data_IF_722588754379
#
_entry.id   IF_722588754379
#
_cell.length_a   1.000
_cell.length_b   1.000
_cell.length_c   1.000
_cell.angle_alpha   90.00
_cell.angle_beta   90.00
_cell.angle_gamma   90.00
#
_symmetry.space_group_name_H-M   'P 1'
#
loop_
_entity.id
_entity.type
_entity.pdbx_description
1 polymer ?
#
# COMPACT_ATOMS: atom_id res chain seq x y z
N UNK A 1 -0.40 8.79 -0.43
CA UNK A 1 -1.41 8.94 -1.42
C UNK A 1 -2.69 9.30 -0.93
N UNK A 2 -3.22 8.61 0.63
CA UNK A 2 -4.29 8.45 1.24
C UNK A 2 -4.40 9.76 1.84
N UNK A 3 -2.60 10.52 2.38
CA UNK A 3 -2.96 12.24 2.82
C UNK A 3 -3.20 13.42 2.09
N UNK A 4 -3.35 12.84 0.48
CA UNK A 4 -4.59 13.69 -0.41
C UNK A 4 -5.91 13.60 -0.31
N UNK A 5 -6.59 12.76 0.20
CA UNK A 5 -8.04 12.48 0.91
C UNK A 5 -8.38 13.42 1.58
N UNK A 6 -9.56 13.17 2.04
CA UNK A 6 -10.42 14.51 2.73
C UNK A 6 -11.45 13.43 3.90
N UNK A 7 -11.90 13.59 4.67
CA UNK A 7 -12.74 13.53 5.96
C UNK A 7 -12.42 12.19 6.18
N UNK A 8 -13.76 10.99 5.76
CA UNK A 8 -13.22 9.70 5.71
C UNK A 8 -13.37 8.88 5.00
N UNK A 9 -12.46 9.40 3.53
CA UNK A 9 -12.19 9.40 2.88
C UNK A 9 -11.03 7.78 2.84
N UNK A 10 -11.19 7.10 1.90
CA UNK A 10 -10.19 5.53 2.04
C UNK A 10 -10.05 5.61 0.41
N UNK A 11 -8.58 4.80 0.59
CA UNK A 11 -7.79 4.19 -0.71
C UNK A 11 -7.41 2.94 -0.66
N UNK A 12 -7.44 2.16 -1.68
CA UNK A 12 -7.13 0.69 -1.80
C UNK A 12 -6.29 0.68 -2.82
N UNK A 13 -5.08 0.48 -2.53
CA UNK A 13 -4.27 0.04 -4.29
C UNK A 13 -3.82 -1.46 -4.27
N UNK A 14 -4.20 -2.24 -5.48
CA UNK A 14 -4.05 -3.46 -5.85
C UNK A 14 -2.58 -3.55 -7.03
N UNK A 15 -2.08 -4.17 -6.81
CA UNK A 15 -0.85 -4.23 -7.77
C UNK A 15 -0.58 -6.12 -7.84
N UNK A 16 -0.81 -6.34 -9.36
CA UNK A 16 -1.18 -8.02 -9.49
C UNK A 16 -0.16 -7.67 -10.73
N UNK A 17 1.09 -8.05 -10.81
CA UNK A 17 1.57 -8.60 -12.12
C UNK A 17 2.06 -10.43 -11.82
N UNK A 18 2.90 -10.72 -12.86
CA UNK A 18 2.97 -12.00 -13.40
C UNK A 18 3.55 -12.56 -12.42
N UNK A 19 4.23 -12.13 -11.60
CA UNK A 19 5.56 -12.41 -10.70
C UNK A 19 4.78 -13.36 -9.66
N UNK A 20 6.01 -13.86 -8.41
CA UNK A 20 5.46 -14.86 -7.84
C UNK A 20 5.29 -14.38 -6.50
N UNK A 21 5.13 -13.16 -6.28
CA UNK A 21 4.69 -12.04 -5.13
C UNK A 21 3.13 -12.72 -5.33
N UNK A 22 2.31 -12.34 -6.15
CA UNK A 22 1.01 -12.42 -6.63
C UNK A 22 0.40 -11.37 -6.30
N UNK A 23 -0.74 -10.90 -5.69
CA UNK A 23 -1.40 -9.49 -5.49
C UNK A 23 -1.10 -9.28 -4.36
N UNK A 24 -0.73 -8.23 -4.19
CA UNK A 24 -0.25 -6.95 -3.31
C UNK A 24 -1.40 -5.88 -3.11
N UNK A 25 -1.57 -6.38 -1.79
CA UNK A 25 -3.22 -5.25 -2.04
C UNK A 25 -2.32 -3.90 -0.49
N UNK A 26 -2.74 -2.91 -0.72
CA UNK A 26 -2.81 -1.43 0.15
C UNK A 26 -3.97 -0.77 0.66
N UNK A 27 -4.63 -0.74 2.00
CA UNK A 27 -5.57 -0.41 2.57
C UNK A 27 -5.13 0.88 3.05
N UNK A 28 -5.78 2.03 2.86
CA UNK A 28 -5.26 3.85 4.29
C UNK A 28 -6.50 4.43 4.17
N UNK A 29 -6.73 5.67 5.17
CA UNK A 29 -7.45 6.36 5.31
C UNK A 29 -6.68 7.54 5.40
N UNK A 30 -7.40 8.94 5.71
CA UNK A 30 -6.80 10.14 5.59
C UNK A 30 -5.96 10.19 7.66
N UNK A 31 -6.64 9.01 8.31
CA UNK A 31 -5.73 9.49 9.82
C UNK A 31 -4.50 8.34 9.60
N UNK A 32 -3.60 8.26 8.62
CA UNK A 32 -2.53 7.75 8.79
C UNK A 32 -2.54 6.38 8.99
N UNK A 33 -3.66 5.56 9.33
CA UNK A 33 -3.75 4.28 9.32
C UNK A 33 -4.22 3.65 7.75
N UNK A 34 -2.81 2.73 8.32
CA UNK A 34 -2.45 1.56 7.04
C UNK A 34 -2.32 0.14 7.29
N UNK A 35 -3.14 -0.39 6.37
CA UNK A 35 -2.48 -2.21 6.03
C UNK A 35 -2.21 -2.62 5.24
N UNK A 36 -1.49 -3.77 4.70
CA UNK A 36 -1.16 -4.10 3.63
C UNK A 36 -1.00 -5.72 3.78
N UNK A 37 -1.31 -6.33 2.85
CA UNK A 37 -0.73 -7.75 2.65
C UNK A 37 -0.55 -8.48 0.94
N UNK A 38 0.39 -9.13 1.16
CA UNK A 38 0.99 -9.92 -0.60
C UNK A 38 0.42 -11.45 -0.22
N UNK A 39 -0.20 -11.83 -1.38
CA UNK A 39 -0.38 -13.13 -1.41
C UNK A 39 0.82 -14.52 -1.56
N UNK A 40 1.89 -13.99 -1.75
CA UNK A 40 2.68 -15.02 -0.95
C UNK A 40 4.07 -14.03 -0.52
N UNK A 41 3.77 -14.66 1.26
CA UNK A 41 4.75 -13.40 1.74
C UNK A 41 6.32 -14.73 1.34
N UNK A 42 6.38 -15.35 1.41
CA UNK A 42 7.47 -16.28 1.39
C UNK A 42 8.69 -16.39 -0.32
N UNK A 43 8.26 -14.95 -0.54
CA UNK A 43 9.03 -14.77 -1.80
C UNK A 43 10.73 -14.63 -1.70
N UNK A 44 11.72 -15.42 -2.11
CA UNK A 44 12.93 -15.25 -2.16
C UNK A 44 13.67 -14.91 -3.70
N UNK A 45 14.46 -14.23 -4.05
CA UNK A 45 14.97 -13.91 -4.96
C UNK A 45 16.14 -13.70 -4.88
N UNK A 46 16.68 -14.01 -5.90
CA UNK A 46 18.52 -13.36 -5.63
C UNK A 46 18.03 -12.35 -6.19
N UNK A 47 19.67 -11.16 -5.05
CA UNK A 47 19.83 -9.77 -5.32
C UNK A 47 19.67 -9.98 -7.04
N UNK A 48 18.85 -8.73 -7.71
CA UNK A 48 19.14 -8.14 -8.88
C UNK A 48 20.49 -7.47 -9.50
N UNK A 49 20.83 -7.11 -10.57
CA UNK A 49 22.04 -6.90 -11.27
C UNK A 49 22.89 -6.09 -10.26
N UNK A 50 22.04 -4.93 -10.19
CA UNK A 50 22.94 -3.90 -9.03
C UNK A 50 23.07 -4.05 -7.44
N UNK A 51 22.96 -5.47 -6.68
CA UNK A 51 23.15 -6.21 -6.03
C UNK A 51 21.65 -5.85 -4.55
N UNK A 52 20.67 -5.62 -5.12
CA UNK A 52 19.21 -5.12 -4.48
C UNK A 52 18.59 -6.17 -4.17
N UNK A 53 17.30 -5.95 -3.74
CA UNK A 53 16.21 -6.83 -3.99
C UNK A 53 15.62 -6.87 -4.67
N UNK A 54 15.36 -7.90 -5.19
CA UNK A 54 14.65 -7.74 -6.89
C UNK A 54 12.67 -7.37 -6.80
N UNK A 55 12.69 -6.35 -6.54
CA UNK A 55 11.52 -5.98 -6.53
C UNK A 55 10.71 -6.04 -7.86
N UNK A 56 10.83 -5.87 -9.03
CA UNK A 56 10.29 -5.83 -10.38
C UNK A 56 10.64 -7.62 -10.82
N UNK A 57 11.63 -8.54 -9.97
CA UNK A 57 11.53 -10.16 -10.60
C UNK A 57 10.05 -10.30 -9.51
N UNK A 58 9.97 -9.95 -8.43
CA UNK A 58 8.81 -10.51 -7.33
C UNK A 58 7.71 -10.04 -7.55
N UNK A 59 7.32 -8.88 -8.28
CA UNK A 59 5.77 -8.18 -9.04
C UNK A 59 5.79 -9.07 -10.49
N UNK A 60 6.58 -9.24 -11.16
CA UNK A 60 6.95 -9.07 -12.30
C UNK A 60 5.67 -8.15 -13.17
N UNK A 61 6.37 -8.84 -14.84
CA UNK A 61 5.47 -7.98 -16.36
C UNK A 61 5.07 -9.23 -17.17
N UNK A 62 4.01 -8.65 -17.20
CA UNK A 62 3.01 -7.62 -17.75
C UNK A 62 2.06 -8.36 -16.13
N UNK A 63 1.57 -6.64 -15.94
CA UNK A 63 0.45 -6.86 -14.76
C UNK A 63 0.12 -4.96 -14.92
N UNK A 64 -0.65 -4.89 -13.38
CA UNK A 64 -1.71 -3.66 -13.39
C UNK A 64 -1.62 -3.57 -11.83
N UNK A 65 -1.55 -2.01 -12.25
CA UNK A 65 -1.72 -0.82 -10.75
C UNK A 65 -2.75 -0.44 -10.62
N UNK A 66 -3.71 -0.78 -9.77
CA UNK A 66 -5.23 -0.41 -9.52
C UNK A 66 -5.63 0.69 -8.46
N UNK A 67 -6.24 1.44 -8.53
CA UNK A 67 -6.30 2.41 -7.51
C UNK A 67 -7.63 3.16 -6.83
N UNK A 68 -8.68 2.57 -6.04
CA UNK A 68 -10.01 2.65 -6.06
C UNK A 68 -10.11 3.90 -4.78
N UNK A 69 -10.90 4.88 -5.36
CA UNK A 69 -11.07 5.73 -3.92
C UNK A 69 -12.50 5.16 -3.70
N UNK A 70 -12.75 5.61 -1.92
CA UNK A 70 -13.74 5.30 -1.72
C UNK A 70 -14.05 6.71 -0.68
N UNK A 71 -15.18 7.13 -1.67
CA UNK A 71 -15.52 8.50 -0.77
C UNK A 71 -16.52 8.46 -0.39
N UNK A 72 -17.10 9.05 0.97
CA UNK A 72 -18.06 9.59 1.77
C UNK A 72 -18.60 9.77 0.45
N UNK A 73 -21.07 8.85 0.62
CA UNK A 73 -21.89 9.30 0.18
C UNK A 73 -21.53 9.61 -1.64
N UNK A 74 -20.23 8.82 -2.18
CA UNK A 74 -20.51 8.93 -3.40
C UNK A 74 -19.82 7.17 -3.83
N UNK A 75 -20.23 6.57 -5.77
CA UNK A 75 -19.74 5.34 -5.75
C UNK A 75 -18.16 5.60 -5.97
N UNK A 76 -17.25 4.41 -5.31
CA UNK A 76 -15.87 4.18 -5.76
C UNK A 76 -15.19 4.61 -6.81
N UNK A 77 -14.42 5.61 -7.03
CA UNK A 77 -13.94 6.29 -8.35
C UNK A 77 -12.61 5.16 -8.14
N UNK A 78 -12.58 4.62 -9.31
CA UNK A 78 -11.25 3.58 -9.83
C UNK A 78 -10.31 4.06 -11.30
N UNK A 79 -9.27 4.02 -10.72
CA UNK A 79 -8.11 4.36 -11.77
C UNK A 79 -7.43 2.89 -12.07
N UNK A 80 -7.27 2.62 -13.42
CA UNK A 80 -5.84 1.50 -13.64
C UNK A 80 -4.60 1.88 -14.70
N UNK A 81 -4.06 1.67 -14.50
CA UNK A 81 -2.59 1.55 -15.45
C UNK A 81 -2.20 0.09 -15.70
N UNK A 82 -1.44 -0.24 -16.97
CA UNK A 82 -0.54 -1.04 -16.86
C UNK A 82 1.05 -1.00 -16.23
N UNK A 83 1.52 -2.10 -15.55
CA UNK A 83 2.37 -1.72 -14.63
C UNK A 83 3.79 -2.02 -15.98
N UNK A 84 4.59 -0.71 -15.93
CA UNK A 84 5.63 -0.20 -16.26
C UNK A 84 7.08 -0.48 -16.26
N UNK A 85 7.44 -1.15 -14.96
CA UNK A 85 8.76 -1.44 -14.30
C UNK A 85 8.14 -2.76 -13.46
N UNK A 86 7.47 -2.71 -12.83
CA UNK A 86 7.28 -3.41 -11.29
C UNK A 86 8.27 -2.88 -10.01
N UNK A 87 8.88 -1.87 -10.41
CA UNK A 87 10.02 -1.33 -9.00
C UNK A 87 8.94 -0.39 -8.35
N UNK A 88 7.79 -0.36 -8.38
CA UNK A 88 6.72 0.78 -7.61
C UNK A 88 6.95 2.00 -7.95
N UNK A 89 7.81 2.28 -7.30
CA UNK A 89 7.96 3.97 -7.44
C UNK A 89 7.30 4.29 -9.20
N UNK A 90 8.13 3.98 -9.92
CA UNK A 90 8.26 4.56 -11.07
C UNK A 90 6.46 4.11 -12.25
N UNK A 91 6.09 3.00 -11.47
CA UNK A 91 4.63 2.48 -11.70
C UNK A 91 3.57 3.27 -10.97
N UNK A 92 3.62 3.94 -10.07
CA UNK A 92 2.95 5.12 -9.16
C UNK A 92 2.94 6.30 -9.70
N UNK A 93 4.57 6.70 -10.30
CA UNK A 93 4.47 7.97 -11.02
C UNK A 93 3.99 8.08 -12.14
N UNK A 94 4.11 6.92 -12.81
CA UNK A 94 3.16 6.49 -14.11
C UNK A 94 1.60 6.75 -14.20
N UNK A 95 1.32 6.08 -12.78
CA UNK A 95 0.13 6.16 -12.77
C UNK A 95 -0.45 7.48 -12.52
N UNK A 96 0.13 8.69 -11.64
CA UNK A 96 -0.29 9.64 -11.34
C UNK A 96 -0.31 10.88 -12.18
N UNK A 97 0.60 10.14 -13.67
CA UNK A 97 0.59 11.35 -14.57
C UNK A 97 -0.46 10.67 -15.74
N UNK A 98 -0.93 9.54 -15.67
CA UNK A 98 -1.60 9.03 -16.63
C UNK A 98 -3.11 9.15 -16.35
N UNK A 99 -3.08 8.79 -15.12
CA UNK A 99 -4.48 8.33 -14.23
C UNK A 99 -5.28 9.70 -13.42
N UNK A 100 -3.88 10.26 -12.77
CA UNK A 100 -4.44 11.41 -12.08
C UNK A 100 -4.36 12.37 -12.66
N UNK A 101 -3.69 12.47 -13.79
CA UNK A 101 -3.39 13.67 -14.65
C UNK A 101 -2.16 14.81 -14.11
N UNK A 102 -1.71 14.33 -13.29
CA UNK A 102 -1.08 15.28 -11.92
C UNK A 102 0.31 14.41 -12.07
N UNK A 103 1.42 15.33 -13.44
CA UNK A 103 2.45 15.27 -13.28
C UNK A 103 3.29 14.91 -11.82
N UNK A 104 3.69 13.82 -11.61
CA UNK A 104 4.62 13.71 -10.47
C UNK A 104 5.96 12.75 -9.98
N UNK A 105 6.89 13.21 -9.12
CA UNK A 105 7.87 12.30 -8.99
C UNK A 105 7.64 11.29 -7.56
N UNK A 106 7.82 10.15 -7.72
CA UNK A 106 7.23 8.94 -6.53
C UNK A 106 8.69 8.57 -6.13
N UNK A 107 9.53 8.63 -4.85
CA UNK A 107 10.56 8.01 -4.50
C UNK A 107 10.21 6.68 -3.38
N UNK A 108 10.45 5.70 -3.72
CA UNK A 108 10.47 4.96 -2.17
C UNK A 108 11.27 3.92 -1.75
N UNK A 109 11.74 3.51 -1.01
CA UNK A 109 12.88 3.37 -0.55
C UNK A 109 12.62 1.95 1.38
N UNK A 110 13.10 0.61 0.72
CA UNK A 110 12.79 0.01 2.19
C UNK A 110 13.98 -0.24 2.80
N UNK A 111 14.57 -0.33 3.39
CA UNK A 111 15.82 -1.30 3.68
C UNK A 111 16.03 -2.29 4.49
N UNK A 112 16.32 -3.24 4.23
CA UNK A 112 15.63 -4.41 5.18
C UNK A 112 17.50 -5.29 5.68
N UNK A 113 17.01 -5.70 7.05
CA UNK A 113 18.34 -6.26 7.86
C UNK A 113 18.58 -7.66 7.17
N UNK A 114 19.75 -8.12 7.33
CA UNK A 114 20.00 -9.86 7.18
C UNK A 114 18.88 -10.35 8.08
N UNK A 115 18.09 -10.24 9.17
CA UNK A 115 17.58 -11.11 9.64
C UNK A 115 15.60 -11.21 9.45
N UNK A 116 15.59 -10.16 8.29
CA UNK A 116 14.53 -9.76 7.31
C UNK A 116 13.79 -9.05 8.44
N UNK A 117 14.33 -8.38 9.34
CA UNK A 117 13.37 -7.07 10.09
C UNK A 117 13.71 -5.62 9.41
N UNK A 118 12.93 -5.05 9.13
CA UNK A 118 12.78 -3.62 8.38
C UNK A 118 13.76 -2.86 8.97
N UNK A 119 14.77 -1.70 8.70
CA UNK A 119 15.52 -1.14 9.32
C UNK A 119 14.78 0.07 8.93
N UNK A 120 14.89 0.59 8.05
CA UNK A 120 13.92 1.87 7.43
C UNK A 120 12.70 1.31 6.17
N UNK A 121 12.39 2.40 6.89
CA UNK A 121 10.89 2.65 5.04
C UNK A 121 10.40 4.15 4.93
N UNK A 122 10.51 4.67 3.69
CA UNK A 122 10.09 5.69 3.61
C UNK A 122 9.97 6.10 1.96
N UNK A 123 9.59 7.51 1.95
CA UNK A 123 9.32 7.77 0.35
C UNK A 123 8.93 9.22 0.20
N UNK A 124 8.90 9.50 -0.59
CA UNK A 124 8.32 10.76 -1.49
C UNK A 124 7.49 10.80 -2.36
N UNK A 125 6.51 11.93 -2.61
CA UNK A 125 5.88 12.26 -3.57
C UNK A 125 5.71 13.45 -3.70
N UNK A 126 6.29 14.03 -5.13
CA UNK A 126 6.28 15.75 -5.37
C UNK A 126 5.15 15.69 -6.47
N UNK A 127 4.19 16.08 -6.55
CA UNK A 127 3.39 17.01 -7.42
C UNK A 127 3.61 18.05 -7.85
N UNK A 128 3.55 18.52 -9.31
CA UNK A 128 3.50 19.82 -9.85
C UNK A 128 2.13 19.83 -10.55
N UNK A 129 2.03 21.40 -9.70
CA UNK A 129 0.55 21.95 -9.89
C UNK A 129 0.40 22.85 -10.94
N UNK A 130 -0.79 23.20 -11.67
CA UNK A 130 -1.09 24.11 -12.48
C UNK A 130 -0.20 25.48 -12.47
N UNK A 131 0.32 26.02 -13.46
CA UNK A 131 0.94 27.43 -12.71
C UNK A 131 2.43 27.60 -12.74
N UNK A 132 3.11 25.99 -12.32
CA UNK A 132 4.56 26.09 -12.44
C UNK A 132 5.27 26.21 -13.54
N UNK A 133 6.47 27.06 -13.71
CA UNK A 133 7.21 27.32 -14.75
C UNK A 133 8.00 26.22 -14.98
N UNK A 134 8.61 26.01 -16.44
CA UNK A 134 9.36 24.97 -16.40
C UNK A 134 10.78 25.23 -16.06
N UNK A 135 10.96 26.06 -16.00
CA UNK A 135 12.78 26.45 -15.29
C UNK A 135 12.61 25.88 -13.88
N UNK A 136 11.32 25.85 -13.33
CA UNK A 136 11.43 24.87 -11.70
C UNK A 136 11.10 23.53 -11.72
N UNK A 137 10.66 23.17 -12.66
CA UNK A 137 10.26 21.44 -12.95
C UNK A 137 12.09 21.41 -13.37
N UNK A 138 12.45 22.13 -14.37
CA UNK A 138 14.07 21.68 -15.03
C UNK A 138 15.03 21.66 -13.70
N UNK A 139 14.53 22.43 -13.12
CA UNK A 139 15.62 22.65 -11.54
C UNK A 139 15.12 21.01 -10.46
N UNK A 140 13.76 21.38 -9.92
CA UNK A 140 13.21 19.94 -9.10
C UNK A 140 13.70 18.71 -9.97
N UNK A 141 13.55 18.21 -11.50
CA UNK A 141 14.24 16.95 -12.23
C UNK A 141 15.64 17.18 -11.77
N UNK A 142 16.28 17.92 -12.37
CA UNK A 142 17.81 18.08 -11.96
C UNK A 142 18.23 17.71 -10.65
N UNK A 143 17.57 18.06 -9.74
CA UNK A 143 17.33 17.88 -8.25
C UNK A 143 17.59 16.46 -7.42
N UNK A 144 15.85 15.74 -8.06
CA UNK A 144 16.01 14.68 -7.70
C UNK A 144 16.55 13.08 -8.54
N UNK A 145 17.60 14.13 -10.25
CA UNK A 145 18.26 13.28 -10.54
C UNK A 145 19.64 12.84 -9.35
N UNK A 146 20.14 14.50 -9.07
CA UNK A 146 21.06 14.00 -8.29
C UNK A 146 20.95 13.77 -6.74
N UNK A 147 19.92 13.52 -6.13
CA UNK A 147 20.02 12.57 -5.40
C UNK A 147 20.75 11.11 -5.45
N UNK A 148 21.33 10.74 -4.30
CA UNK A 148 21.73 9.91 -3.98
C UNK A 148 21.12 8.55 -3.83
N UNK A 149 21.36 7.73 -2.84
CA UNK A 149 20.20 6.63 -2.51
C UNK A 149 19.07 7.30 -1.79
N UNK A 150 17.95 7.11 -2.29
CA UNK A 150 16.89 7.45 -1.28
C UNK A 150 16.99 6.58 -0.01
N UNK A 151 17.70 5.71 0.01
CA UNK A 151 17.75 4.61 1.52
C UNK A 151 18.90 5.19 2.55
N UNK A 152 19.86 6.04 1.91
CA UNK A 152 21.01 6.73 2.79
C UNK A 152 19.95 8.22 3.29
N UNK A 153 19.58 8.67 2.07
CA UNK A 153 18.69 9.77 3.00
C UNK A 153 17.67 9.64 4.22
N UNK A 154 17.08 8.25 3.75
CA UNK A 154 16.52 8.30 4.90
C UNK A 154 16.81 7.89 6.06
N UNK A 155 17.89 7.19 6.23
CA UNK A 155 18.91 6.96 7.27
C UNK A 155 19.37 7.60 7.91
N UNK A 156 19.55 8.43 6.85
CA UNK A 156 21.26 9.51 7.70
C UNK A 156 20.33 11.07 8.03
N UNK A 157 19.34 10.70 7.88
CA UNK A 157 18.24 12.36 8.36
C UNK A 157 17.19 12.07 9.38
N UNK A 158 17.64 12.77 10.59
CA UNK A 158 17.13 12.90 12.24
C UNK A 158 15.79 14.04 12.13
N UNK A 159 15.51 15.00 11.05
CA UNK A 159 14.72 16.13 10.75
C UNK A 159 13.55 15.51 8.98
N UNK A 160 12.87 15.30 9.21
CA UNK A 160 12.03 15.85 8.05
C UNK A 160 12.04 16.50 7.11
N UNK A 161 12.55 17.86 8.03
CA UNK A 161 13.11 19.51 7.39
C UNK A 161 14.59 18.88 6.25
N UNK A 162 15.38 18.32 6.82
CA UNK A 162 16.78 17.77 5.97
C UNK A 162 15.94 16.71 4.90
N UNK A 163 15.85 16.01 4.63
CA UNK A 163 15.17 15.18 3.87
C UNK A 163 14.37 16.44 3.02
N UNK A 164 13.22 17.20 3.18
CA UNK A 164 12.71 18.20 2.30
C UNK A 164 13.59 19.18 1.46
N UNK A 165 14.52 19.95 2.11
CA UNK A 165 15.89 21.02 1.71
C UNK A 165 16.50 19.71 0.64
N UNK A 166 17.03 18.45 1.14
CA UNK A 166 17.80 17.23 -0.12
C UNK A 166 16.68 17.60 -1.72
N UNK A 167 15.28 17.38 -1.21
CA UNK A 167 14.15 17.36 -2.35
C UNK A 167 14.47 18.28 -3.00
N UNK A 168 14.04 19.29 -2.28
CA UNK A 168 13.19 20.57 -2.80
C UNK A 168 14.11 22.40 -3.21
N UNK A 169 15.43 21.86 -2.16
CA UNK A 169 16.31 22.99 -1.93
C UNK A 169 16.27 23.68 -0.98
N UNK A 170 17.07 24.64 -0.02
CA UNK A 170 16.80 24.85 1.48
C UNK A 170 16.06 26.02 1.42
N UNK A 171 14.99 25.91 2.47
CA UNK A 171 14.04 26.63 2.70
C UNK A 171 12.85 27.15 1.90
N UNK A 172 12.93 26.28 0.47
CA UNK A 172 11.18 26.26 -0.23
C UNK A 172 10.51 25.30 0.08
N UNK A 173 10.67 24.73 0.74
CA UNK A 173 9.50 24.15 1.66
C UNK A 173 8.67 24.41 2.63
N UNK A 174 7.16 24.45 2.90
CA UNK A 174 6.86 24.60 3.96
C UNK A 174 5.47 23.79 4.75
N UNK A 175 5.73 22.95 6.06
CA UNK A 175 5.06 22.50 5.89
C UNK A 175 3.41 22.93 6.74
N UNK A 176 2.97 22.02 6.35
CA UNK A 176 1.25 22.44 6.56
C UNK A 176 1.11 21.47 7.60
N UNK A 177 0.88 19.99 7.58
CA UNK A 177 0.51 18.79 8.63
C UNK A 177 1.32 18.07 8.68
N UNK A 178 1.77 17.85 9.94
CA UNK A 178 2.40 16.56 10.24
C UNK A 178 1.89 15.50 10.95
N UNK A 179 1.83 14.67 11.15
CA UNK A 179 0.99 13.45 10.97
C UNK A 179 1.28 11.83 11.02
N UNK A 180 0.81 11.09 12.33
CA UNK A 180 1.97 9.65 12.26
C UNK A 180 1.04 9.04 11.66
N UNK A 181 1.49 8.16 11.06
CA UNK A 181 1.39 6.39 10.06
C UNK A 181 1.41 5.68 11.03
N UNK A 182 0.16 4.73 11.23
CA UNK A 182 0.50 3.48 11.83
C UNK A 182 -0.37 2.37 11.29
N UNK A 183 0.41 0.69 11.46
CA UNK A 183 -0.46 -0.47 11.07
C UNK A 183 -1.67 -0.24 11.84
N UNK A 184 -2.77 -0.38 11.07
CA UNK A 184 -4.12 -0.50 11.68
C UNK A 184 -5.08 -1.58 10.97
N UNK A 185 -5.80 -2.49 11.42
CA UNK A 185 -6.49 -3.78 11.41
C UNK A 185 -7.58 -3.57 11.37
N UNK A 186 -8.82 -2.81 11.69
CA UNK A 186 -10.29 -3.38 12.13
C UNK A 186 -10.83 -4.06 12.40
N UNK A 187 -10.59 -5.48 12.11
CA UNK A 187 -11.27 -7.22 12.12
C UNK A 187 -11.51 -7.40 13.14
N UNK A 188 -12.28 -7.94 13.33
CA UNK A 188 -12.86 -8.54 14.97
C UNK A 188 -13.71 -9.85 14.34
N UNK A 189 -13.94 -10.80 15.80
CA UNK A 189 -14.41 -12.03 15.32
C UNK A 189 -16.22 -11.42 14.53
N UNK A 190 -16.36 -10.31 15.14
CA UNK A 190 -17.48 -10.37 15.19
C UNK A 190 -18.31 -9.60 13.38
N UNK A 191 -17.11 -9.10 13.28
CA UNK A 191 -16.98 -8.61 11.79
C UNK A 191 -16.80 -10.29 10.57
N UNK A 192 -16.02 -10.97 11.13
CA UNK A 192 -16.06 -12.13 10.62
C UNK A 192 -17.33 -13.13 10.18
N UNK A 193 -17.59 -13.06 11.42
CA UNK A 193 -19.25 -13.36 11.79
C UNK A 193 -20.50 -12.93 11.13
N UNK A 194 -20.40 -11.89 10.18
CA UNK A 194 -20.90 -10.80 9.57
C UNK A 194 -21.12 -11.63 8.22
N UNK A 195 -19.50 -11.45 7.96
CA UNK A 195 -18.92 -12.05 6.74
C UNK A 195 -19.47 -13.60 5.89
N UNK A 196 -19.47 -14.42 6.90
CA UNK A 196 -19.84 -15.89 7.37
C UNK A 196 -21.59 -16.01 7.26
N UNK A 197 -22.28 -15.07 7.48
CA UNK A 197 -23.38 -15.11 7.84
C UNK A 197 -24.19 -14.65 5.93
N UNK A 198 -23.24 -14.36 5.14
CA UNK A 198 -23.64 -14.38 4.06
C UNK A 198 -23.45 -15.68 3.29
N UNK A 199 -23.13 -16.38 3.46
CA UNK A 199 -22.40 -18.21 2.68
C UNK A 199 -23.35 -18.22 3.11
N UNK A 200 -23.45 -19.70 1.84
CA UNK A 200 -24.69 -20.64 1.88
C UNK A 200 -25.18 -21.60 3.43
N UNK A 201 -26.02 -21.42 3.81
CA UNK A 201 -26.22 -22.03 4.85
C UNK A 201 -25.62 -23.70 5.12
N UNK A 202 -25.76 -24.21 3.91
CA UNK A 202 -25.72 -25.52 3.97
C UNK A 202 -23.76 -25.54 3.81
N UNK A 203 -22.87 -24.34 3.18
CA UNK A 203 -21.19 -24.36 3.39
C UNK A 203 -21.36 -24.39 5.25
N UNK A 204 -22.11 -23.75 6.03
CA UNK A 204 -21.86 -23.77 7.04
C UNK A 204 -22.41 -24.71 7.92
N UNK A 205 -23.17 -25.34 7.90
CA UNK A 205 -23.70 -26.77 8.33
C UNK A 205 -22.55 -27.76 8.09
N UNK A 206 -21.79 -28.00 6.81
CA UNK A 206 -20.66 -28.78 6.89
C UNK A 206 -19.61 -28.22 7.68
N UNK A 207 -19.22 -26.94 7.54
CA UNK A 207 -18.34 -26.56 8.69
C UNK A 207 -18.68 -27.39 10.43
N UNK A 208 -19.92 -27.21 10.78
CA UNK A 208 -20.31 -27.67 12.45
C UNK A 208 -20.25 -29.24 11.79
N UNK A 209 -20.61 -29.98 11.08
CA UNK A 209 -20.79 -31.51 11.04
C UNK A 209 -19.82 -32.11 10.52
N UNK A 210 -18.61 -31.61 9.93
CA UNK A 210 -17.29 -32.06 9.55
C UNK A 210 -16.33 -31.94 10.47
N UNK A 211 -15.85 -29.88 9.95
CA UNK A 211 -15.05 -29.89 10.67
C UNK A 211 -15.17 -29.40 12.07
N UNK A 212 -16.24 -29.77 12.76
CA UNK A 212 -16.75 -29.45 14.69
C UNK A 212 -16.17 -27.80 14.96
N UNK A 213 -16.33 -26.22 13.98
CA UNK A 213 -16.19 -24.99 14.19
C UNK A 213 -15.39 -24.91 12.74
N UNK A 214 -14.67 -23.50 12.88
CA UNK A 214 -13.89 -22.69 11.61
C UNK A 214 -13.10 -22.13 12.41
N UNK A 215 -11.81 -22.16 11.12
CA UNK A 215 -10.99 -20.52 11.24
C UNK A 215 -10.98 -20.01 10.59
N UNK A 216 -10.84 -18.69 10.85
CA UNK A 216 -10.78 -17.24 9.99
C UNK A 216 -9.31 -16.72 10.14
N UNK A 217 -8.56 -16.42 9.52
CA UNK A 217 -7.56 -16.12 9.36
C UNK A 217 -7.39 -14.44 8.65
N UNK A 218 -7.26 -13.54 9.38
CA UNK A 218 -7.47 -12.17 8.55
C UNK A 218 -5.98 -11.98 7.55
N UNK A 219 -6.78 -11.97 6.38
CA UNK A 219 -5.53 -11.47 5.61
C UNK A 219 -4.54 -10.15 5.37
N UNK A 220 -4.92 -9.58 5.87
CA UNK A 220 -4.41 -8.01 6.42
C UNK A 220 -3.65 -8.07 7.93
N UNK A 221 -3.34 -8.85 8.53
CA UNK A 221 -2.70 -9.00 9.87
C UNK A 221 -2.74 -10.17 10.63
N UNK A 222 -2.92 -10.76 9.85
CA UNK A 222 -3.07 -12.53 10.30
C UNK A 222 -3.56 -13.33 11.67
N UNK A 223 -4.56 -11.70 12.21
CA UNK A 223 -5.18 -12.37 13.13
C UNK A 223 -6.16 -13.76 13.28
N UNK A 224 -5.97 -14.34 14.14
CA UNK A 224 -6.69 -15.64 13.98
C UNK A 224 -8.06 -16.06 14.60
N UNK A 225 -9.35 -16.50 14.06
CA UNK A 225 -10.27 -15.90 14.80
C UNK A 225 -11.07 -17.07 14.92
N UNK A 226 -11.32 -18.23 15.95
CA UNK A 226 -11.76 -19.41 15.82
C UNK A 226 -13.56 -19.29 16.03
N UNK A 227 -14.54 -20.36 15.25
CA UNK A 227 -15.94 -20.68 15.61
C UNK A 227 -15.77 -21.58 16.06
N UNK A 228 -16.39 -22.03 17.04
CA UNK A 228 -17.13 -23.51 17.77
C UNK A 228 -18.24 -23.20 16.79
N UNK A 229 -18.99 -24.40 17.04
CA UNK A 229 -20.36 -24.95 16.61
C UNK A 229 -21.16 -24.39 16.82
N UNK A 230 -20.94 -23.88 18.21
CA UNK A 230 -22.00 -22.98 19.20
C UNK A 230 -22.08 -21.57 18.41
N UNK A 231 -21.11 -20.97 18.06
CA UNK A 231 -20.85 -19.68 17.24
C UNK A 231 -21.59 -20.15 15.39
N UNK A 232 -21.17 -21.11 15.26
CA UNK A 232 -21.74 -21.43 13.51
C UNK A 232 -23.06 -21.46 13.56
N UNK A 233 -23.53 -22.41 14.62
CA UNK A 233 -25.52 -21.86 14.99
C UNK A 233 -26.04 -20.80 15.05
N UNK A 234 -25.21 -19.85 15.96
CA UNK A 234 -25.99 -18.90 15.96
C UNK A 234 -26.09 -17.57 14.66
N UNK A 235 -24.44 -18.28 13.71
CA UNK A 235 -24.58 -17.08 12.48
C UNK A 235 -25.90 -18.02 11.71
N UNK A 236 -26.72 -19.30 11.99
CA UNK A 236 -27.14 -20.18 10.89
C UNK A 236 -28.40 -19.47 11.55
N UNK A 237 -29.17 -18.96 12.82
CA UNK A 237 -29.89 -18.99 13.32
C UNK A 237 -30.53 -17.62 12.91
N UNK A 238 -29.23 -16.79 12.62
CA UNK A 238 -29.71 -15.19 11.92
C UNK A 238 -29.79 -15.00 10.57
N UNK A 239 -30.21 -15.94 9.89
CA UNK A 239 -30.08 -15.78 8.57
C UNK A 239 -31.69 -15.49 8.03
#
# INVERSE_FOLDING_TARGET
MSANLKGEDRILVQIKGSGPIGLIACDGDTHGRIRGYVTNPKVALELNSKGKIDVAGAVGLPGSLKVSKYIADSDPFTGQVDLISGELGEDFTYYMAVSEQTPSSIGLSVLVNPDETVQSAGGFMIQVLPGTSEEVIDQLEAKIKSLGSLSDLIDGSDDIRELLDSLVGSNNSRILVEQSVEFSCPCSKERFAQSMAALDPKTIQVMIDEDKGAEVICQYCNAVYQFSEADLRDILDQQ
#
